data_IF_985061370125
#
_entry.id   IF_985061370125
#
_cell.length_a   1.000
_cell.length_b   1.000
_cell.length_c   1.000
_cell.angle_alpha   90.00
_cell.angle_beta   90.00
_cell.angle_gamma   90.00
#
_symmetry.space_group_name_H-M   'P 1'
#
loop_
_entity.id
_entity.type
_entity.pdbx_description
1 polymer ?
#
# COMPACT_ATOMS: atom_id res chain seq x y z
N UNK A 1 -58.17 5.85 6.76
CA UNK A 1 -57.10 4.98 7.61
C UNK A 1 -56.39 4.88 6.23
N UNK A 2 -55.26 4.97 6.42
CA UNK A 2 -53.51 4.87 5.48
C UNK A 2 -52.22 4.04 6.03
N UNK A 3 -52.53 2.80 5.58
CA UNK A 3 -51.36 1.86 6.39
C UNK A 3 -50.05 2.37 6.09
N UNK A 4 -49.39 2.94 7.19
CA UNK A 4 -47.99 3.21 6.73
C UNK A 4 -46.99 1.99 6.08
N UNK A 5 -46.92 1.78 5.42
CA UNK A 5 -45.33 0.57 4.54
C UNK A 5 -44.83 0.74 5.19
N UNK A 6 -43.96 0.50 6.39
CA UNK A 6 -43.04 0.03 6.63
C UNK A 6 -42.10 -0.80 6.23
N UNK A 7 -40.74 0.37 5.14
CA UNK A 7 -39.82 -0.45 4.51
C UNK A 7 -38.85 -1.28 5.13
N UNK A 8 -38.76 -2.53 5.30
CA UNK A 8 -37.71 -3.35 6.10
C UNK A 8 -36.19 -2.93 5.29
N UNK A 9 -35.26 -2.62 6.27
CA UNK A 9 -34.04 -2.82 6.04
C UNK A 9 -33.52 -4.27 5.64
N UNK A 10 -32.54 -3.86 4.66
CA UNK A 10 -31.72 -5.73 4.47
C UNK A 10 -31.08 -6.43 5.34
N UNK A 11 -31.40 -7.13 5.26
CA UNK A 11 -30.79 -8.11 6.42
C UNK A 11 -29.38 -8.32 5.83
N UNK A 12 -28.28 -8.05 6.89
CA UNK A 12 -26.78 -8.56 6.58
C UNK A 12 -26.44 -10.10 6.43
N UNK A 13 -27.27 -10.63 5.71
CA UNK A 13 -26.73 -12.01 6.27
C UNK A 13 -26.84 -13.15 4.69
N UNK A 14 -25.74 -13.51 3.88
CA UNK A 14 -25.84 -14.35 3.44
C UNK A 14 -24.14 -14.29 2.03
N UNK A 15 -23.34 -14.32 2.54
CA UNK A 15 -22.32 -14.80 1.35
C UNK A 15 -21.11 -15.37 2.04
N UNK A 16 -20.92 -16.29 2.50
CA UNK A 16 -19.53 -16.93 2.98
C UNK A 16 -18.29 -16.59 2.58
N UNK A 17 -17.78 -15.58 2.25
CA UNK A 17 -16.93 -14.98 1.91
C UNK A 17 -16.48 -14.06 2.85
N UNK A 18 -15.49 -14.34 3.31
CA UNK A 18 -14.13 -13.89 3.85
C UNK A 18 -14.00 -11.75 4.00
N UNK A 19 -14.64 -11.81 5.17
CA UNK A 19 -14.21 -9.73 5.24
C UNK A 19 -13.19 -9.50 4.45
N UNK A 20 -13.65 -8.05 3.76
CA UNK A 20 -12.49 -7.68 2.92
C UNK A 20 -11.19 -6.92 3.98
N UNK A 21 -10.14 -7.06 3.49
CA UNK A 21 -8.89 -6.81 4.06
C UNK A 21 -8.92 -4.88 4.28
N UNK A 22 -9.49 -4.65 3.00
CA UNK A 22 -9.88 -3.05 3.35
C UNK A 22 -11.26 -2.93 2.42
N UNK A 23 -11.90 -1.73 2.86
CA UNK A 23 -12.90 -1.10 2.17
C UNK A 23 -12.96 0.56 2.81
N UNK A 24 -13.12 0.57 1.84
CA UNK A 24 -13.08 2.57 1.05
C UNK A 24 -14.20 3.00 0.84
N UNK A 25 -14.94 3.54 1.60
CA UNK A 25 -16.37 4.21 1.25
C UNK A 25 -16.88 5.69 1.09
N UNK A 26 -16.80 5.81 -0.19
CA UNK A 26 -17.47 7.84 -0.27
C UNK A 26 -16.05 8.75 -0.03
N UNK A 27 -15.11 8.01 -0.34
CA UNK A 27 -13.60 8.87 0.40
C UNK A 27 -13.45 9.91 -0.37
N UNK A 28 -13.57 11.22 0.66
CA UNK A 28 -13.32 12.67 -0.52
C UNK A 28 -12.42 13.30 0.21
N UNK A 29 -11.55 13.90 -0.51
CA UNK A 29 -10.21 14.88 0.50
C UNK A 29 -10.57 16.12 -0.45
N UNK A 30 -10.42 17.66 0.86
CA UNK A 30 -10.54 18.77 0.12
C UNK A 30 -9.34 19.72 0.43
N UNK A 31 -8.58 20.20 -0.24
CA UNK A 31 -7.41 21.20 0.32
C UNK A 31 -8.06 22.65 -0.23
N UNK A 32 -8.64 23.12 1.13
CA UNK A 32 -9.23 24.28 0.11
C UNK A 32 -10.28 24.64 -0.58
N UNK A 33 -9.77 25.20 -1.79
CA UNK A 33 -10.68 24.86 -2.84
C UNK A 33 -10.97 23.85 -3.58
N UNK A 34 -9.47 22.98 -3.89
CA UNK A 34 -9.43 21.99 -4.72
C UNK A 34 -9.57 20.53 -4.48
N UNK A 35 -10.43 19.83 -4.66
CA UNK A 35 -10.68 18.82 -4.47
C UNK A 35 -10.40 17.80 -4.88
N UNK A 36 -9.09 17.06 -4.25
CA UNK A 36 -8.07 16.22 -4.57
C UNK A 36 -8.49 14.98 -4.66
N UNK A 37 -9.81 14.49 -4.26
CA UNK A 37 -10.18 13.02 -4.22
C UNK A 37 -11.54 13.42 -3.94
N UNK A 38 -12.52 12.80 -4.95
CA UNK A 38 -13.91 13.16 -4.70
C UNK A 38 -14.46 11.56 -5.15
N UNK A 39 -15.49 11.34 -3.85
CA UNK A 39 -16.40 9.78 -4.03
C UNK A 39 -15.27 9.11 -4.33
N UNK A 40 -14.44 8.78 -3.95
CA UNK A 40 -14.16 7.05 -4.45
C UNK A 40 -14.28 6.03 -3.39
N UNK A 41 -14.66 4.90 -3.71
CA UNK A 41 -14.98 3.53 -3.24
C UNK A 41 -14.27 2.70 -3.66
N UNK A 42 -13.56 1.96 -3.04
CA UNK A 42 -13.02 0.10 -3.21
C UNK A 42 -12.56 -0.18 -2.12
N UNK A 43 -13.25 -1.71 -2.53
CA UNK A 43 -12.60 -2.92 -1.09
C UNK A 43 -11.24 -3.61 -1.92
N UNK A 44 -10.79 -4.36 -1.07
CA UNK A 44 -9.53 -5.13 -1.41
C UNK A 44 -9.47 -6.36 -0.34
N UNK A 45 -9.93 -7.92 -1.41
CA UNK A 45 -10.19 -8.96 -0.93
C UNK A 45 -9.15 -9.51 0.01
N UNK A 46 -9.05 -10.28 0.95
CA UNK A 46 -7.73 -10.88 1.61
C UNK A 46 -6.91 -12.13 0.51
N UNK A 47 -6.11 -11.38 0.64
CA UNK A 47 -5.09 -11.65 -0.60
C UNK A 47 -4.98 -11.18 -2.05
N UNK A 48 -5.81 -10.59 -2.36
CA UNK A 48 -6.00 -9.85 -3.35
C UNK A 48 -4.60 -9.08 -3.27
N UNK A 49 -4.09 -8.58 -4.73
CA UNK A 49 -3.47 -7.50 -5.13
C UNK A 49 -4.28 -6.85 -5.84
N UNK A 50 -4.86 -5.28 -5.85
CA UNK A 50 -4.91 -4.40 -6.19
C UNK A 50 -4.39 -2.93 -6.66
N UNK A 51 -3.95 -2.72 -7.90
CA UNK A 51 -3.23 -1.15 -8.39
C UNK A 51 -4.86 -0.68 -8.30
N UNK A 52 -3.59 1.30 -8.40
CA UNK A 52 -4.41 2.04 -8.29
C UNK A 52 -3.78 3.00 -9.43
N UNK A 53 -3.86 3.48 -10.51
CA UNK A 53 -3.28 3.79 -11.92
C UNK A 53 -4.00 5.36 -12.18
N UNK A 54 -3.49 6.07 -12.70
CA UNK A 54 -3.86 7.68 -13.28
C UNK A 54 -2.80 8.70 -13.35
N UNK A 55 -3.01 9.60 -14.15
CA UNK A 55 -2.10 10.07 -14.56
C UNK A 55 -1.87 11.21 -13.21
N UNK A 56 -0.41 11.85 -13.20
CA UNK A 56 -0.16 12.71 -12.04
C UNK A 56 -1.58 13.62 -12.11
N UNK A 57 -1.40 13.79 -10.84
CA UNK A 57 -2.30 15.08 -10.16
C UNK A 57 -4.17 14.04 -10.18
N UNK A 58 -3.81 12.99 -10.49
CA UNK A 58 -5.18 12.16 -10.59
C UNK A 58 -5.79 11.79 -8.72
N UNK A 59 -4.99 12.20 -7.87
CA UNK A 59 -5.51 12.05 -6.54
C UNK A 59 -4.92 11.03 -5.73
N UNK A 60 -3.93 9.76 -6.32
CA UNK A 60 -3.85 8.64 -6.15
C UNK A 60 -3.04 8.66 -4.78
N UNK A 61 -1.98 9.42 -4.68
CA UNK A 61 -1.12 9.96 -3.87
C UNK A 61 -2.22 10.67 -2.26
N UNK A 62 -2.66 11.17 -2.58
CA UNK A 62 -3.96 11.53 -1.48
C UNK A 62 -4.75 10.22 -1.19
N UNK A 63 -5.23 9.55 -2.07
CA UNK A 63 -6.13 8.32 -1.38
C UNK A 63 -5.20 7.57 -0.53
N UNK A 64 -4.03 7.01 -1.19
CA UNK A 64 -2.95 5.99 -0.32
C UNK A 64 -2.49 7.54 0.82
N UNK A 65 -2.90 8.36 1.21
CA UNK A 65 -2.04 9.18 2.72
C UNK A 65 -3.46 8.94 3.15
N UNK A 66 -4.55 9.33 2.98
CA UNK A 66 -5.87 8.73 3.49
C UNK A 66 -5.36 7.14 4.04
N UNK A 67 -5.83 6.58 3.12
CA UNK A 67 -6.05 5.14 3.87
C UNK A 67 -4.63 4.88 4.81
N UNK A 68 -3.25 5.21 4.35
CA UNK A 68 -1.67 4.66 4.91
C UNK A 68 -2.52 5.72 6.40
N UNK A 69 -3.55 7.09 6.83
CA UNK A 69 -3.43 7.57 7.95
C UNK A 69 -2.70 8.58 8.15
N UNK A 70 -1.89 8.99 7.10
CA UNK A 70 -1.25 10.45 7.26
C UNK A 70 -2.08 11.87 6.96
N UNK A 71 -2.88 11.39 6.57
CA UNK A 71 -4.42 12.32 6.00
C UNK A 71 -5.60 11.74 6.71
N UNK A 72 -6.53 13.02 7.21
CA UNK A 72 -7.85 12.67 7.54
C UNK A 72 -8.92 12.84 5.93
N UNK A 73 -9.51 11.86 5.92
CA UNK A 73 -10.84 12.15 4.82
C UNK A 73 -11.33 13.70 5.57
N UNK A 74 -12.15 14.31 4.28
CA UNK A 74 -13.12 15.42 4.26
C UNK A 74 -14.33 14.71 4.55
N UNK A 75 -14.42 13.44 3.76
CA UNK A 75 -15.69 12.36 4.01
C UNK A 75 -15.87 10.98 3.64
N UNK A 76 -16.50 10.54 3.72
CA UNK A 76 -16.77 8.71 3.21
C UNK A 76 -15.92 8.18 4.94
N UNK A 77 -15.52 6.87 4.56
CA UNK A 77 -15.13 5.81 5.72
C UNK A 77 -13.58 4.93 4.89
N UNK A 78 -13.17 4.75 6.22
CA UNK A 78 -11.95 3.72 5.46
C UNK A 78 -12.17 2.41 6.74
N UNK A 79 -11.95 1.01 6.64
CA UNK A 79 -12.30 0.36 7.67
C UNK A 79 -11.21 -0.73 6.83
N UNK A 80 -10.36 -1.59 7.87
CA UNK A 80 -9.64 -2.47 8.01
C UNK A 80 -10.26 -3.21 8.83
N UNK A 81 -10.38 -4.79 7.98
CA UNK A 81 -11.01 -5.74 8.58
C UNK A 81 -12.20 -5.98 9.44
N UNK A 82 -13.14 -5.16 8.63
CA UNK A 82 -14.06 -4.88 9.50
C UNK A 82 -14.32 -3.74 10.34
N UNK A 83 -13.14 -3.46 11.13
CA UNK A 83 -12.98 -2.10 11.68
C UNK A 83 -12.95 -0.66 11.55
N UNK A 84 -13.33 -0.09 11.57
CA UNK A 84 -13.41 1.46 11.04
C UNK A 84 -11.71 1.99 11.95
N UNK A 85 -11.16 2.38 11.05
CA UNK A 85 -9.53 3.15 10.88
C UNK A 85 -9.91 4.39 10.53
N UNK A 86 -11.13 5.28 10.51
CA UNK A 86 -11.00 6.67 9.95
C UNK A 86 -10.44 7.96 10.10
N UNK A 87 -10.05 7.71 11.46
CA UNK A 87 -9.98 8.51 12.67
C UNK A 87 -8.45 8.19 12.72
N UNK A 88 -8.17 6.95 12.82
CA UNK A 88 -6.38 6.14 13.30
C UNK A 88 -5.62 7.15 12.79
N UNK A 89 -4.26 7.84 13.30
CA UNK A 89 -3.27 7.81 13.29
C UNK A 89 -2.66 6.81 12.39
N UNK A 90 -1.39 7.09 11.57
CA UNK A 90 -0.76 5.58 11.14
C UNK A 90 -0.09 5.22 12.12
N UNK A 91 -0.05 5.80 12.72
CA UNK A 91 1.07 4.73 14.51
C UNK A 91 -0.06 3.90 14.88
N UNK A 92 -1.44 4.07 14.90
CA UNK A 92 -2.41 3.10 15.37
C UNK A 92 -2.54 1.94 14.30
N UNK A 93 -3.12 2.90 12.83
CA UNK A 93 -2.97 2.09 11.62
C UNK A 93 -1.75 0.47 11.80
N UNK A 94 -0.59 0.97 11.36
CA UNK A 94 0.13 0.16 12.09
C UNK A 94 0.64 -0.73 12.75
N UNK A 95 -0.16 -0.49 14.18
CA UNK A 95 -0.17 -1.51 14.82
C UNK A 95 -1.23 -2.58 15.00
N UNK A 96 -2.14 -2.46 13.85
CA UNK A 96 -3.49 -2.89 13.42
C UNK A 96 -2.64 -3.40 12.27
N UNK A 97 -1.43 -4.05 11.85
CA UNK A 97 -1.17 -4.43 10.81
C UNK A 97 -0.55 -4.13 9.31
N UNK A 98 -0.86 -2.42 9.49
CA UNK A 98 -0.61 -1.86 7.88
C UNK A 98 0.78 -1.91 7.83
N UNK A 99 1.26 -2.36 6.92
CA UNK A 99 2.65 -1.83 6.08
C UNK A 99 2.63 -1.72 5.17
N UNK A 100 3.69 -0.63 4.96
CA UNK A 100 3.92 0.74 3.86
C UNK A 100 5.10 0.80 3.60
N UNK A 101 5.32 1.31 2.26
CA UNK A 101 6.33 2.05 1.90
C UNK A 101 6.27 3.47 2.01
N UNK A 102 7.27 4.11 2.29
CA UNK A 102 7.04 5.52 2.04
C UNK A 102 7.57 6.20 0.62
N UNK A 103 7.32 7.61 0.25
CA UNK A 103 7.11 8.08 -1.07
C UNK A 103 8.68 8.60 -0.84
N UNK A 104 9.35 9.33 0.14
CA UNK A 104 10.46 9.61 0.55
C UNK A 104 10.56 8.67 1.61
N UNK A 105 12.00 8.13 1.00
CA UNK A 105 13.01 7.06 2.08
C UNK A 105 13.00 7.93 3.38
N UNK A 106 12.73 6.83 4.31
CA UNK A 106 12.54 7.01 5.44
C UNK A 106 13.71 6.29 6.38
N UNK A 107 14.75 5.87 5.23
CA UNK A 107 16.18 5.45 6.08
C UNK A 107 17.11 5.99 6.42
N UNK A 108 17.45 5.30 7.90
CA UNK A 108 18.50 5.86 8.32
C UNK A 108 20.25 5.88 7.59
N UNK A 109 20.03 6.60 7.04
CA UNK A 109 20.92 6.48 5.99
C UNK A 109 22.54 6.52 6.46
N UNK A 110 22.71 6.37 7.38
CA UNK A 110 24.14 6.25 8.73
C UNK A 110 24.19 5.27 9.26
N UNK A 111 22.84 4.61 9.33
CA UNK A 111 23.02 2.83 9.97
C UNK A 111 23.41 2.22 8.78
N UNK A 112 23.74 0.68 9.36
CA UNK A 112 23.46 -0.58 8.30
C UNK A 112 22.63 -0.74 8.32
N UNK A 113 22.53 -1.50 6.87
CA UNK A 113 21.17 -1.90 5.79
C UNK A 113 20.31 -3.09 7.41
N UNK A 114 21.11 -3.94 7.97
CA UNK A 114 20.78 -4.77 9.22
C UNK A 114 20.47 -4.09 10.23
N UNK A 115 20.48 -2.91 10.84
CA UNK A 115 20.31 -1.98 12.06
C UNK A 115 18.85 -0.86 11.61
N UNK A 116 18.71 -0.70 10.03
CA UNK A 116 17.12 -0.15 9.49
C UNK A 116 16.12 -1.05 9.79
N UNK A 117 16.36 -2.48 9.23
CA UNK A 117 15.58 -3.72 9.17
C UNK A 117 15.10 -3.92 10.77
N UNK A 118 16.55 -3.97 11.71
CA UNK A 118 15.69 -4.05 13.21
C UNK A 118 15.45 -3.27 14.08
N UNK A 119 15.09 -1.88 13.57
CA UNK A 119 14.63 -0.31 13.86
C UNK A 119 13.07 -0.77 13.50
N UNK A 120 12.28 -1.19 12.33
CA UNK A 120 11.69 -1.76 11.67
C UNK A 120 10.80 -2.75 12.43
N UNK A 121 11.73 -4.22 12.41
CA UNK A 121 10.91 -4.90 13.42
C UNK A 121 11.01 -4.69 15.13
N UNK A 122 11.49 -3.72 15.66
CA UNK A 122 10.88 -3.35 16.95
C UNK A 122 10.02 -2.30 16.88
N UNK A 123 9.54 -1.24 15.70
CA UNK A 123 8.43 -0.22 15.97
C UNK A 123 7.36 -1.66 15.90
N UNK A 124 6.90 -2.23 15.02
CA UNK A 124 5.78 -2.97 14.86
C UNK A 124 5.07 -4.10 16.12
N UNK A 125 6.04 -4.23 16.84
CA UNK A 125 6.32 -4.77 18.02
C UNK A 125 5.19 -3.81 19.30
N UNK A 126 3.80 -4.75 19.45
CA UNK A 126 3.01 -3.95 20.13
C UNK A 126 3.84 -4.42 22.48
N UNK A 127 4.74 -4.95 21.92
CA UNK A 127 5.79 -5.59 23.34
C UNK A 127 6.76 -4.96 23.16
N UNK A 128 6.79 -3.59 22.75
CA UNK A 128 8.11 -2.51 22.53
C UNK A 128 8.33 -1.99 23.46
N UNK A 129 7.12 -1.90 25.07
CA UNK A 129 7.82 -1.86 26.35
C UNK A 129 8.70 -2.21 27.16
N UNK A 130 8.61 -2.81 26.82
CA UNK A 130 10.15 -3.87 27.23
C UNK A 130 11.78 -3.45 27.35
N UNK A 131 11.54 -2.81 27.45
CA UNK A 131 13.43 -1.95 26.86
C UNK A 131 14.15 -2.71 27.92
N UNK A 132 14.15 -3.60 28.95
CA UNK A 132 15.10 -4.16 30.31
C UNK A 132 14.90 -5.63 30.24
N UNK A 133 14.27 -6.33 29.30
CA UNK A 133 14.52 -7.38 29.57
C UNK A 133 15.28 -7.89 28.31
N UNK A 134 16.15 -8.95 27.85
CA UNK A 134 16.35 -10.17 27.40
C UNK A 134 17.35 -9.97 26.25
N UNK A 135 18.85 -10.31 26.36
CA UNK A 135 20.08 -10.39 25.53
C UNK A 135 19.67 -11.70 24.86
N UNK A 136 18.50 -12.86 24.77
CA UNK A 136 18.08 -13.90 23.85
C UNK A 136 16.97 -12.91 22.52
N UNK A 137 16.23 -11.93 23.29
CA UNK A 137 15.80 -11.35 22.68
C UNK A 137 15.72 -10.47 21.25
N UNK A 138 17.17 -10.21 21.21
CA UNK A 138 18.13 -9.45 21.06
C UNK A 138 18.69 -10.27 19.37
N UNK A 139 19.10 -11.27 19.86
CA UNK A 139 19.25 -12.26 18.52
C UNK A 139 17.96 -12.71 17.50
N UNK A 140 16.96 -13.26 18.39
CA UNK A 140 15.60 -13.67 17.65
C UNK A 140 15.36 -12.06 16.55
N UNK A 141 15.44 -10.97 17.22
CA UNK A 141 15.02 -9.69 16.20
C UNK A 141 16.51 -9.54 15.11
N UNK A 142 17.50 -10.03 15.30
CA UNK A 142 18.43 -9.85 14.72
C UNK A 142 18.25 -11.32 13.34
N UNK A 143 17.98 -12.53 13.86
CA UNK A 143 17.70 -13.17 13.06
C UNK A 143 16.55 -13.33 12.13
N UNK A 144 15.60 -12.64 12.38
CA UNK A 144 14.39 -12.11 12.03
C UNK A 144 14.76 -11.18 10.75
N UNK A 145 15.88 -9.98 11.27
CA UNK A 145 16.28 -9.01 10.43
C UNK A 145 17.03 -9.82 9.61
N UNK A 146 18.07 -10.72 9.52
CA UNK A 146 19.03 -11.13 8.39
C UNK A 146 18.13 -11.89 6.93
N UNK A 147 17.01 -13.22 7.80
CA UNK A 147 16.27 -13.84 6.99
C UNK A 147 15.07 -12.90 6.22
N UNK A 148 14.92 -11.86 6.73
CA UNK A 148 14.27 -10.39 5.61
C UNK A 148 15.04 -10.05 4.59
N UNK A 149 15.97 -9.97 5.42
CA UNK A 149 17.31 -9.24 4.08
C UNK A 149 17.66 -10.59 3.06
N UNK A 150 17.74 -11.39 3.38
CA UNK A 150 17.58 -12.87 2.57
C UNK A 150 16.59 -12.83 1.57
N UNK A 151 15.52 -12.59 2.08
CA UNK A 151 14.24 -12.77 1.12
C UNK A 151 14.39 -11.70 0.37
N UNK A 152 15.04 -10.62 0.47
CA UNK A 152 14.60 -9.21 -0.51
C UNK A 152 16.16 -9.56 -1.26
N UNK A 153 16.73 -10.15 -1.00
CA UNK A 153 18.58 -10.41 -1.98
C UNK A 153 19.37 -9.27 -1.40
N UNK A 154 19.02 -8.64 -0.08
CA UNK A 154 20.52 -7.49 0.20
C UNK A 154 21.32 -8.06 1.62
N UNK A 155 20.84 -9.54 1.51
CA UNK A 155 21.83 -10.24 2.88
C UNK A 155 23.80 -10.10 2.68
N UNK A 156 24.39 -10.06 1.79
CA UNK A 156 25.25 -9.18 1.51
C UNK A 156 25.80 -8.20 1.41
N UNK A 157 25.25 -7.69 1.88
CA UNK A 157 24.73 -5.59 1.61
C UNK A 157 24.52 -5.17 3.59
N UNK A 158 24.20 -6.41 4.05
CA UNK A 158 23.61 -6.00 5.72
C UNK A 158 24.84 -5.24 6.62
N UNK A 159 26.01 -5.70 6.18
CA UNK A 159 26.82 -4.98 7.44
C UNK A 159 27.02 -3.11 6.50
N UNK A 160 26.59 -2.53 5.08
CA UNK A 160 27.19 -1.67 4.82
C UNK A 160 26.55 -0.52 5.06
N UNK A 161 26.62 0.55 5.21
CA UNK A 161 25.74 1.69 5.13
C UNK A 161 24.98 1.93 4.35
N UNK A 162 23.43 2.52 4.65
CA UNK A 162 22.57 2.62 3.61
C UNK A 162 23.05 3.55 2.49
N UNK A 163 23.73 4.54 3.05
CA UNK A 163 24.57 5.56 1.86
C UNK A 163 24.73 4.96 1.01
N UNK A 164 25.79 3.73 0.84
CA UNK A 164 26.27 3.33 -0.36
C UNK A 164 25.61 2.32 -1.13
N UNK A 165 24.31 2.55 -0.84
CA UNK A 165 23.12 1.68 -1.37
C UNK A 165 22.69 1.88 -2.91
N UNK A 166 22.85 1.76 -3.82
CA UNK A 166 22.03 2.20 -5.07
C UNK A 166 20.58 2.33 -4.70
N UNK A 167 19.77 3.14 -5.29
CA UNK A 167 18.41 2.87 -4.95
C UNK A 167 17.16 1.83 -5.50
N UNK A 168 17.78 1.40 -6.13
CA UNK A 168 16.84 0.21 -6.06
C UNK A 168 17.70 -0.45 -4.72
N UNK A 169 18.54 -0.81 -4.61
CA UNK A 169 18.73 -1.41 -2.99
C UNK A 169 17.61 -1.07 -1.79
N UNK A 170 17.89 0.59 -2.03
CA UNK A 170 17.50 1.08 -1.09
C UNK A 170 15.43 0.59 -1.19
N UNK A 171 15.22 0.48 -2.03
CA UNK A 171 13.64 0.50 -2.42
C UNK A 171 13.66 -0.67 -2.06
N UNK A 172 14.03 -1.99 -2.16
CA UNK A 172 13.92 -3.23 -1.72
C UNK A 172 14.46 -3.29 -0.10
N UNK A 173 15.31 -2.72 0.64
CA UNK A 173 15.35 -2.17 1.90
C UNK A 173 14.08 -1.48 2.76
N UNK A 174 13.72 -0.68 2.01
CA UNK A 174 12.21 -0.40 2.10
C UNK A 174 11.03 -1.47 2.37
N UNK A 175 10.74 -2.24 1.54
CA UNK A 175 10.36 -3.47 1.09
C UNK A 175 9.98 -4.47 2.57
N UNK A 176 11.51 -4.73 2.67
CA UNK A 176 11.77 -5.51 3.77
C UNK A 176 11.54 -4.95 5.39
N UNK A 177 11.84 -3.55 5.59
CA UNK A 177 11.60 -2.96 6.80
C UNK A 177 9.77 -2.93 6.78
N UNK A 178 8.90 -2.90 5.56
CA UNK A 178 7.96 -3.33 5.70
C UNK A 178 6.92 -4.20 6.29
N UNK A 179 7.92 -5.35 5.54
CA UNK A 179 7.76 -6.35 5.82
C UNK A 179 7.87 -7.57 7.36
N UNK A 180 9.18 -6.82 7.91
CA UNK A 180 9.75 -7.33 9.03
C UNK A 180 8.52 -7.48 9.98
N UNK A 181 7.42 -6.28 10.23
CA UNK A 181 6.57 -6.09 10.97
C UNK A 181 5.57 -7.27 10.28
N UNK A 182 5.77 -8.12 9.97
CA UNK A 182 4.61 -9.36 9.58
C UNK A 182 3.50 -8.86 9.41
N UNK A 183 2.78 -7.58 8.32
CA UNK A 183 1.86 -6.75 8.02
C UNK A 183 0.46 -7.83 7.48
N UNK A 184 -0.54 -7.65 7.97
CA UNK A 184 -1.46 -8.38 7.39
C UNK A 184 -2.52 -7.66 6.20
N UNK A 185 -2.26 -6.16 5.64
CA UNK A 185 -2.01 -5.48 4.31
C UNK A 185 -0.88 -4.61 4.47
N UNK A 186 -0.55 -4.79 2.85
CA UNK A 186 0.94 -3.84 2.40
C UNK A 186 0.16 -2.91 1.59
N UNK A 187 1.02 -1.58 1.93
CA UNK A 187 0.38 -0.69 0.90
C UNK A 187 1.59 -0.04 0.18
N UNK A 188 1.92 -0.22 -1.00
CA UNK A 188 2.84 0.29 -1.72
C UNK A 188 2.74 1.43 -2.71
N UNK A 189 3.59 2.73 -2.42
CA UNK A 189 2.88 4.05 -3.19
C UNK A 189 4.64 4.10 -3.75
N UNK A 190 4.17 3.56 -5.69
CA UNK A 190 5.28 4.42 -6.58
C UNK A 190 6.44 3.41 -6.55
N UNK A 191 6.48 2.23 -5.70
CA UNK A 191 7.81 2.19 -5.88
C UNK A 191 8.57 1.55 -6.29
N UNK A 192 8.16 1.44 -8.29
CA UNK A 192 9.03 1.41 -9.08
C UNK A 192 9.88 2.85 -9.76
N UNK A 193 9.48 3.88 -8.83
CA UNK A 193 9.38 5.54 -9.08
C UNK A 193 10.97 5.34 -9.12
N UNK A 194 11.46 6.29 -10.32
CA UNK A 194 13.04 6.27 -10.43
C UNK A 194 14.68 5.15 -10.61
N UNK A 195 13.42 3.83 -10.80
CA UNK A 195 14.52 2.73 -11.11
C UNK A 195 14.93 2.67 -12.51
N UNK A 196 16.24 2.11 -12.84
CA UNK A 196 16.64 1.60 -13.72
C UNK A 196 15.43 0.12 -14.46
N UNK A 197 15.45 -0.27 -15.61
CA UNK A 197 15.08 -0.98 -15.93
C UNK A 197 15.43 -2.44 -15.51
N UNK A 198 16.38 -2.68 -15.26
CA UNK A 198 16.71 -3.92 -14.52
C UNK A 198 16.47 -3.94 -12.71
N UNK A 199 16.33 -2.76 -12.25
CA UNK A 199 15.43 -2.50 -10.73
C UNK A 199 14.69 -2.97 -10.92
N UNK A 200 13.44 -2.62 -11.94
CA UNK A 200 12.09 -2.68 -11.61
C UNK A 200 11.77 -4.14 -12.29
N UNK A 201 12.62 -5.15 -12.60
CA UNK A 201 12.12 -6.17 -12.83
C UNK A 201 12.81 -6.95 -11.33
N UNK A 202 13.81 -6.38 -11.01
CA UNK A 202 14.05 -7.23 -9.79
C UNK A 202 13.41 -6.69 -8.54
N UNK A 203 12.29 -5.63 -8.80
CA UNK A 203 11.62 -5.05 -7.72
C UNK A 203 10.32 -6.06 -8.14
N UNK A 204 9.83 -5.95 -9.71
CA UNK A 204 8.95 -7.00 -9.86
C UNK A 204 8.71 -8.23 -9.53
N UNK A 205 9.83 -8.86 -9.25
CA UNK A 205 10.22 -10.36 -9.20
C UNK A 205 9.83 -10.45 -7.94
N UNK A 206 10.64 -9.48 -6.68
CA UNK A 206 10.17 -9.36 -5.08
C UNK A 206 8.65 -9.34 -4.91
N UNK A 207 8.33 -8.29 -5.26
CA UNK A 207 6.78 -8.52 -5.67
C UNK A 207 5.80 -9.23 -5.50
N UNK A 208 6.49 -9.98 -6.69
CA UNK A 208 5.75 -11.24 -7.33
C UNK A 208 5.75 -12.70 -6.48
N UNK A 209 6.93 -12.76 -5.80
CA UNK A 209 7.35 -13.83 -4.68
C UNK A 209 6.37 -13.44 -3.15
N UNK A 210 6.06 -12.21 -2.90
CA UNK A 210 5.37 -12.18 -2.04
C UNK A 210 4.24 -13.48 -1.32
N UNK A 211 3.84 -13.61 0.12
CA UNK A 211 2.60 -14.44 -0.20
C UNK A 211 1.54 -14.41 -0.52
N UNK A 212 0.52 -14.68 -1.39
CA UNK A 212 -0.46 -14.95 -2.26
C UNK A 212 -1.91 -14.02 -1.01
N UNK A 213 -1.17 -14.74 -0.01
CA UNK A 213 -2.49 -14.63 1.32
C UNK A 213 -2.03 -13.04 1.66
N UNK A 214 -1.23 -11.42 1.40
CA UNK A 214 -0.53 -10.82 1.88
C UNK A 214 -1.88 -9.76 0.47
N UNK A 215 -2.63 -9.38 1.35
CA UNK A 215 -3.43 -8.39 0.64
C UNK A 215 -2.73 -6.99 0.59
N UNK A 216 -2.57 -6.57 -1.18
CA UNK A 216 -1.32 -5.49 -1.88
C UNK A 216 -2.23 -4.37 -2.03
N UNK A 217 -2.33 -3.24 -1.60
CA UNK A 217 -2.73 -2.36 -2.56
C UNK A 217 -1.35 -1.25 -3.31
N UNK A 218 -1.13 -1.41 -4.25
CA UNK A 218 -0.52 -0.89 -5.23
C UNK A 218 -0.72 0.46 -5.70
N UNK A 219 -0.28 1.59 -5.80
CA UNK A 219 -0.19 2.68 -6.66
C UNK A 219 0.96 3.28 -7.53
N UNK A 220 0.40 3.04 -9.21
CA UNK A 220 1.43 3.13 -9.68
C UNK A 220 1.37 4.04 -10.87
N UNK A 221 2.25 4.71 -11.52
CA UNK A 221 1.79 5.56 -12.52
C UNK A 221 2.42 4.63 -14.30
N UNK A 222 2.97 3.55 -13.45
CA UNK A 222 3.66 2.64 -14.79
C UNK A 222 2.36 1.51 -15.13
N UNK A 223 1.69 1.81 -15.90
CA UNK A 223 0.54 0.97 -16.16
C UNK A 223 1.01 -0.26 -16.58
N UNK A 224 2.16 -0.81 -17.00
CA UNK A 224 2.73 -1.86 -17.59
C UNK A 224 3.24 -2.76 -16.12
N UNK A 225 3.80 -2.08 -15.36
CA UNK A 225 4.04 -2.59 -14.08
C UNK A 225 2.94 -2.98 -13.11
N UNK A 226 2.00 -2.46 -13.01
CA UNK A 226 0.41 -2.19 -11.83
C UNK A 226 0.19 -3.16 -12.61
N UNK A 227 -0.17 -3.29 -14.15
CA UNK A 227 -1.17 -4.72 -14.82
C UNK A 227 -0.11 -6.05 -14.47
N UNK A 228 0.88 -6.02 -14.19
CA UNK A 228 1.50 -6.82 -14.44
C UNK A 228 1.53 -7.31 -13.34
N UNK A 229 1.44 -7.08 -12.11
CA UNK A 229 1.58 -6.95 -10.60
C UNK A 229 0.30 -7.07 -9.85
N UNK A 230 -1.23 -7.05 -10.37
CA UNK A 230 -2.31 -6.76 -9.90
C UNK A 230 -3.11 -7.96 -10.30
N UNK A 231 -4.33 -8.12 -9.51
CA UNK A 231 -5.64 -9.75 -10.07
C UNK A 231 -6.51 -7.92 -10.45
N UNK A 232 -6.81 -6.88 -9.79
CA UNK A 232 -7.54 -5.90 -9.97
C UNK A 232 -7.08 -4.21 -10.11
N UNK A 233 -7.52 -3.59 -10.94
CA UNK A 233 -6.95 -2.49 -11.07
C UNK A 233 -7.99 -1.54 -11.04
N UNK A 234 -7.71 -0.29 -10.26
CA UNK A 234 -8.97 1.02 -10.60
C UNK A 234 -8.11 2.41 -11.21
N UNK A 235 -8.49 2.74 -12.29
CA UNK A 235 -7.99 3.72 -12.72
C UNK A 235 -8.70 5.02 -12.31
N UNK A 236 -7.94 5.94 -11.76
CA UNK A 236 -8.76 7.70 -11.67
C UNK A 236 -8.05 8.81 -12.63
N UNK A 237 -8.97 9.50 -12.57
CA UNK A 237 -8.35 11.09 -12.87
C UNK A 237 -8.76 11.93 -12.61
N UNK A 238 -8.44 12.90 -12.21
CA UNK A 238 -8.75 14.31 -11.60
C UNK A 238 -9.65 14.17 -10.25
N UNK A 239 -9.03 13.16 -9.38
CA UNK A 239 -9.57 12.92 -8.04
C UNK A 239 -10.99 11.74 -8.07
N UNK A 240 -11.23 11.58 -9.26
CA UNK A 240 -12.48 10.49 -9.43
C UNK A 240 -12.16 9.27 -10.16
N UNK A 241 -13.24 8.36 -9.83
CA UNK A 241 -13.03 7.01 -10.37
C UNK A 241 -13.35 6.63 -11.72
N UNK A 242 -12.82 6.52 -12.87
CA UNK A 242 -12.94 5.85 -13.83
C UNK A 242 -13.56 4.58 -14.46
N UNK A 243 -12.88 3.71 -14.36
CA UNK A 243 -12.84 2.28 -14.02
C UNK A 243 -12.32 1.62 -13.20
N UNK A 244 -12.77 0.58 -12.65
CA UNK A 244 -12.28 -0.60 -11.81
C UNK A 244 -12.52 -2.05 -12.60
N UNK A 245 -11.49 -3.01 -13.18
CA UNK A 245 -11.64 -4.43 -13.81
C UNK A 245 -10.32 -5.37 -13.93
N UNK A 246 -10.41 -5.86 -14.12
CA UNK A 246 -9.23 -7.00 -14.12
C UNK A 246 -7.87 -5.99 -15.48
N UNK A 247 -6.89 -6.54 -15.48
CA UNK A 247 -5.77 -5.80 -15.83
C UNK A 247 -6.16 -5.61 -17.18
N UNK A 248 -6.49 -6.47 -18.02
CA UNK A 248 -7.13 -6.60 -19.24
C UNK A 248 -8.03 -5.57 -19.77
N UNK A 249 -9.42 -5.48 -18.90
CA UNK A 249 -10.42 -4.70 -19.06
C UNK A 249 -9.59 -3.41 -18.88
N UNK A 250 -8.95 -2.92 -18.03
CA UNK A 250 -8.77 -1.40 -17.83
C UNK A 250 -7.90 -1.37 -18.79
N UNK A 251 -7.11 -1.95 -19.00
CA UNK A 251 -5.98 -2.00 -20.28
C UNK A 251 -6.84 -1.65 -21.31
N UNK A 252 -7.90 -2.06 -21.86
CA UNK A 252 -8.83 -2.39 -22.99
C UNK A 252 -9.89 -1.19 -23.32
N UNK A 253 -10.01 -0.55 -21.61
CA UNK A 253 -11.10 0.66 -21.77
C UNK A 253 -10.79 1.74 -22.40
N UNK A 254 -11.81 2.44 -23.33
CA UNK A 254 -11.34 3.74 -24.34
C UNK A 254 -11.26 4.66 -23.66
N UNK A 255 -11.49 5.30 -22.32
CA UNK A 255 -11.49 6.33 -21.13
C UNK A 255 -10.09 5.48 -20.86
N UNK A 256 -9.60 5.15 -20.36
CA UNK A 256 -7.74 4.56 -19.96
C UNK A 256 -7.12 4.79 -20.82
N UNK A 257 -7.02 4.50 -22.20
CA UNK A 257 -6.42 4.81 -23.39
C UNK A 257 -6.34 6.19 -23.98
N UNK A 258 -7.03 6.64 -23.47
CA UNK A 258 -7.52 7.92 -23.95
C UNK A 258 -6.37 9.04 -23.20
N UNK A 259 -6.68 8.76 -21.61
CA UNK A 259 -5.92 8.96 -21.06
C UNK A 259 -4.44 9.34 -20.76
N UNK A 260 -4.06 7.98 -20.95
CA UNK A 260 -2.68 7.60 -21.15
C UNK A 260 -2.24 7.83 -22.56
N UNK A 261 -2.64 7.61 -23.90
CA UNK A 261 -2.24 7.84 -25.22
C UNK A 261 -2.41 9.09 -25.54
N UNK A 262 -4.22 10.04 -25.54
CA UNK A 262 -4.16 11.13 -25.97
C UNK A 262 -3.13 12.08 -25.59
N UNK A 263 -2.20 11.80 -24.20
CA UNK A 263 -0.86 13.20 -23.95
C UNK A 263 0.03 12.75 -24.49
N UNK A 264 0.42 11.84 -25.36
CA UNK A 264 1.46 11.78 -26.41
C UNK A 264 1.82 12.79 -27.20
N UNK A 265 0.86 13.04 -27.80
CA UNK A 265 0.25 14.11 -29.48
C UNK A 265 0.43 15.56 -28.50
N UNK A 266 0.73 16.02 -27.53
CA UNK A 266 0.83 17.34 -27.30
C UNK A 266 1.94 17.73 -26.11
N UNK A 267 3.24 16.98 -26.93
CA UNK A 267 4.77 17.70 -26.99
C UNK A 267 5.43 18.08 -28.01
#
# INVERSE_FOLDING_TARGET
MTEATTAKAPDPAGSGAPAPALVVAGLGKRYGGVQAVDDISLDLAPGERMGVIGPNGAGKTTLFKMIAGDVGPTAGTIELFGRDVTKLSTARRARLGVGRTFQVSNLFREMTVLDNVRVAARGGSSKARVFWRVQGRRDEVTQESTMMLESVGLHARRDDTVADLSHGEQRQLEIAMALVSRPTILLLDEPAAGLSAMERATLRRLIEELPRTLPILLIEHDMTLALGLTDRVMCMENGKHVVTGTPDEVRDHPTVKEIYLGRRDKK
#
